data_IF_498844630627
#
_entry.id   IF_498844630627
#
_cell.length_a   1.000
_cell.length_b   1.000
_cell.length_c   1.000
_cell.angle_alpha   90.00
_cell.angle_beta   90.00
_cell.angle_gamma   90.00
#
_symmetry.space_group_name_H-M   'P 1'
#
loop_
_entity.id
_entity.type
_entity.pdbx_description
1 polymer ?
#
# COMPACT_ATOMS: atom_id res chain seq x y z
N UNK A 1 26.21 19.53 22.55
CA UNK A 1 24.71 19.17 22.57
C UNK A 1 24.43 17.83 23.84
N UNK A 2 23.46 18.54 24.86
CA UNK A 2 23.02 17.59 25.48
C UNK A 2 22.31 16.66 25.51
N UNK A 3 22.51 15.36 26.17
CA UNK A 3 20.97 14.42 25.92
C UNK A 3 20.09 14.57 26.76
N UNK A 4 18.95 14.33 27.20
CA UNK A 4 18.50 14.27 28.47
C UNK A 4 16.93 13.49 27.91
N UNK A 5 16.31 12.62 28.70
CA UNK A 5 15.15 11.48 28.50
C UNK A 5 14.29 12.96 29.25
N UNK A 6 12.87 13.07 28.41
CA UNK A 6 12.24 14.15 29.05
C UNK A 6 11.09 13.79 28.31
N UNK A 7 9.87 14.17 28.56
CA UNK A 7 8.37 14.31 28.35
C UNK A 7 8.39 15.29 26.87
N UNK A 8 7.81 14.68 26.08
CA UNK A 8 7.20 15.84 24.90
C UNK A 8 5.66 16.28 24.63
N UNK A 9 5.38 17.00 24.37
CA UNK A 9 3.67 17.40 24.48
C UNK A 9 3.69 18.29 23.13
N UNK A 10 2.59 17.78 21.88
CA UNK A 10 2.43 18.42 21.07
C UNK A 10 1.10 18.52 20.81
N UNK A 11 0.65 19.84 20.88
CA UNK A 11 -0.62 20.11 20.09
C UNK A 11 -0.56 20.71 19.22
N UNK A 12 -2.22 20.92 18.45
CA UNK A 12 -2.38 21.55 16.97
C UNK A 12 -4.03 21.57 17.29
N UNK A 13 -4.03 22.70 16.36
CA UNK A 13 -5.54 23.17 16.20
C UNK A 13 -6.14 22.48 15.02
N UNK A 14 -7.25 21.00 15.62
CA UNK A 14 -7.96 21.06 14.44
C UNK A 14 -8.24 21.64 13.22
N UNK A 15 -8.17 21.51 12.14
CA UNK A 15 -8.59 22.10 11.25
C UNK A 15 -8.09 23.42 10.89
N UNK A 16 -7.12 24.23 11.72
CA UNK A 16 -7.02 25.34 11.59
C UNK A 16 -6.60 25.83 10.08
N UNK A 17 -5.72 25.42 9.38
CA UNK A 17 -6.17 25.65 7.95
C UNK A 17 -6.97 25.37 7.13
N UNK A 18 -8.29 24.69 7.62
CA UNK A 18 -9.86 24.75 6.50
C UNK A 18 -10.63 26.30 7.18
N UNK A 19 -10.40 26.24 8.97
CA UNK A 19 -11.37 27.45 9.81
C UNK A 19 -10.69 28.59 9.26
N UNK A 20 -9.15 28.86 9.08
CA UNK A 20 -9.02 30.31 8.61
C UNK A 20 -9.04 30.27 7.04
N UNK A 21 -9.18 29.32 5.91
CA UNK A 21 -9.52 29.50 4.87
C UNK A 21 -10.15 31.02 4.46
N UNK A 22 -11.88 30.91 5.09
CA UNK A 22 -12.85 32.39 5.00
C UNK A 22 -11.99 33.40 6.34
N UNK A 23 -11.12 33.47 6.94
CA UNK A 23 -11.14 34.62 7.95
C UNK A 23 -10.16 35.37 7.60
N UNK A 24 -10.40 36.98 8.10
CA UNK A 24 -9.49 37.87 7.39
C UNK A 24 -8.07 37.74 8.59
N UNK A 25 -6.68 38.36 8.28
CA UNK A 25 -5.69 38.05 8.91
C UNK A 25 -6.05 38.70 10.48
N UNK A 26 -6.71 39.58 10.52
CA UNK A 26 -7.67 39.93 12.09
C UNK A 26 -7.62 38.87 12.68
N UNK A 27 -8.72 37.89 12.53
CA UNK A 27 -9.40 37.09 12.99
C UNK A 27 -8.65 35.77 12.98
N UNK A 28 -7.79 35.83 12.26
CA UNK A 28 -6.72 34.40 12.54
C UNK A 28 -5.92 34.78 13.75
N UNK A 29 -5.46 36.15 13.42
CA UNK A 29 -4.58 36.31 14.61
C UNK A 29 -5.17 36.54 15.74
N UNK A 30 -6.39 36.88 16.00
CA UNK A 30 -7.26 36.66 17.59
C UNK A 30 -7.09 35.30 18.00
N UNK A 31 -7.76 34.29 16.77
CA UNK A 31 -8.09 33.03 17.03
C UNK A 31 -6.52 32.31 18.21
N UNK A 32 -5.58 33.11 17.25
CA UNK A 32 -3.93 32.15 17.96
C UNK A 32 -3.77 33.15 19.26
N UNK A 33 -4.18 34.49 19.07
CA UNK A 33 -3.86 34.87 20.48
C UNK A 33 -4.88 34.25 21.92
N UNK A 34 -5.91 34.08 21.24
CA UNK A 34 -7.01 33.35 22.68
C UNK A 34 -6.52 31.87 22.52
N UNK A 35 -5.90 30.90 21.90
CA UNK A 35 -5.58 29.66 21.77
C UNK A 35 -4.47 29.68 22.63
N UNK A 36 -3.24 30.85 22.45
CA UNK A 36 -2.04 31.22 23.38
C UNK A 36 -2.54 31.03 24.54
N UNK A 37 -3.67 32.03 25.08
CA UNK A 37 -3.90 32.69 26.53
C UNK A 37 -4.69 31.57 27.19
N UNK A 38 -5.07 30.84 26.60
CA UNK A 38 -5.77 29.54 27.21
C UNK A 38 -5.13 28.13 27.41
N UNK A 39 -3.84 28.17 26.57
CA UNK A 39 -3.19 27.02 26.61
C UNK A 39 -1.97 27.41 27.74
N UNK A 40 -0.96 28.72 27.48
CA UNK A 40 0.27 28.51 27.83
C UNK A 40 0.19 28.63 29.63
N UNK A 41 -1.02 29.37 30.07
CA UNK A 41 -1.23 29.51 31.66
C UNK A 41 -1.28 27.97 32.23
N UNK A 42 -1.54 27.37 31.60
CA UNK A 42 -1.88 25.92 31.73
C UNK A 42 -0.96 24.98 31.89
N UNK A 43 0.06 25.32 30.70
CA UNK A 43 1.63 24.66 30.66
C UNK A 43 2.08 24.92 31.74
N UNK A 44 1.88 26.26 31.93
CA UNK A 44 3.16 27.13 33.19
C UNK A 44 2.86 26.56 34.63
N UNK A 45 1.53 25.95 35.03
CA UNK A 45 1.30 25.52 35.83
C UNK A 45 1.26 24.04 36.01
N UNK A 46 1.08 23.29 35.08
CA UNK A 46 2.55 22.10 35.35
C UNK A 46 3.84 22.34 34.91
N UNK A 47 4.65 22.90 35.11
CA UNK A 47 5.71 23.04 35.27
C UNK A 47 6.46 22.82 33.58
N UNK A 48 5.28 23.11 32.41
CA UNK A 48 5.84 22.46 31.05
C UNK A 48 6.41 23.93 30.52
N UNK A 49 7.86 23.41 30.08
CA UNK A 49 8.67 25.01 29.09
C UNK A 49 7.81 24.98 27.40
N UNK A 50 7.37 25.63 27.28
CA UNK A 50 6.88 26.01 25.97
C UNK A 50 8.54 26.18 25.23
N UNK A 51 8.74 24.83 24.08
CA UNK A 51 10.18 24.92 23.10
C UNK A 51 9.81 26.09 22.43
N UNK A 52 9.02 25.63 21.18
CA UNK A 52 8.62 26.26 20.05
C UNK A 52 7.24 26.70 19.60
N UNK A 53 6.97 27.36 19.33
CA UNK A 53 5.85 27.07 18.58
C UNK A 53 5.80 26.92 16.78
N UNK A 54 4.89 26.05 16.35
CA UNK A 54 5.16 25.66 14.79
C UNK A 54 3.47 25.73 14.37
N UNK A 55 3.88 27.15 13.24
CA UNK A 55 2.56 27.73 13.28
C UNK A 55 1.42 27.45 14.55
N UNK A 56 0.37 26.72 14.23
CA UNK A 56 -0.64 27.10 15.40
C UNK A 56 -0.53 25.94 16.13
N UNK A 57 0.67 25.23 15.86
CA UNK A 57 1.08 23.97 16.95
C UNK A 57 2.07 24.40 18.37
N UNK A 58 1.93 23.60 19.47
CA UNK A 58 3.13 24.21 20.67
C UNK A 58 3.68 22.95 20.90
N UNK A 59 5.11 23.20 20.53
CA UNK A 59 5.90 22.07 21.78
C UNK A 59 6.51 22.08 22.72
N UNK A 60 5.91 21.65 23.92
CA UNK A 60 6.62 21.47 25.19
C UNK A 60 6.91 20.69 25.63
N UNK A 61 8.02 21.20 26.43
CA UNK A 61 8.86 20.23 27.37
C UNK A 61 8.50 20.14 28.77
N UNK A 62 8.46 18.81 29.45
CA UNK A 62 8.34 18.70 30.46
C UNK A 62 8.92 17.13 31.08
N UNK A 63 9.95 17.69 33.05
CA UNK A 63 10.71 16.33 33.18
C UNK A 63 9.52 15.62 33.78
N UNK A 64 8.88 15.56 34.26
CA UNK A 64 7.24 14.93 34.88
C UNK A 64 6.44 14.50 33.44
N UNK A 65 6.66 12.78 33.15
CA UNK A 65 5.20 12.39 32.55
C UNK A 65 3.93 12.65 33.15
N UNK A 66 3.75 12.59 34.60
CA UNK A 66 2.42 12.84 35.04
C UNK A 66 1.64 13.58 34.72
N UNK A 67 2.69 14.99 34.58
CA UNK A 67 2.48 16.78 34.71
C UNK A 67 1.85 16.84 33.14
N UNK A 68 2.98 15.87 32.70
CA UNK A 68 2.43 16.17 31.03
C UNK A 68 0.98 15.63 30.96
N UNK A 69 1.10 14.67 31.17
CA UNK A 69 -0.86 14.03 30.64
C UNK A 69 -2.12 15.17 31.83
N UNK A 70 -1.55 15.18 32.89
CA UNK A 70 -2.94 16.36 33.82
C UNK A 70 -2.26 17.45 32.82
N UNK A 71 -1.66 18.35 32.57
CA UNK A 71 -1.51 19.18 31.96
C UNK A 71 -2.52 19.02 30.21
N UNK A 72 -1.99 17.71 29.52
CA UNK A 72 -3.47 18.01 28.69
C UNK A 72 -4.53 17.79 29.08
N UNK A 73 -5.01 17.29 29.72
CA UNK A 73 -6.44 17.26 30.54
C UNK A 73 -6.92 18.08 30.98
N UNK A 74 -5.99 19.02 31.84
CA UNK A 74 -6.81 20.55 31.87
C UNK A 74 -6.77 21.47 30.62
N UNK A 75 -6.07 21.27 29.68
CA UNK A 75 -6.01 22.01 28.71
C UNK A 75 -7.17 21.98 28.00
N UNK A 76 -7.30 20.67 27.84
CA UNK A 76 -8.78 20.19 27.47
C UNK A 76 -9.96 20.51 28.14
N UNK A 77 -9.96 20.67 29.41
CA UNK A 77 -11.05 21.47 30.26
C UNK A 77 -11.12 22.51 29.88
N UNK A 78 -10.12 23.72 29.79
CA UNK A 78 -10.49 24.83 29.65
C UNK A 78 -10.85 24.96 28.60
N UNK A 79 -10.66 24.18 27.11
CA UNK A 79 -11.16 24.37 25.98
C UNK A 79 -12.61 24.39 26.18
N UNK A 80 -12.70 22.45 26.40
CA UNK A 80 -14.07 22.75 26.88
C UNK A 80 -15.08 24.09 27.47
N UNK A 81 -14.97 24.40 28.48
CA UNK A 81 -15.40 26.13 29.11
C UNK A 81 -15.32 26.84 28.04
N UNK A 82 -14.54 27.19 27.12
CA UNK A 82 -14.40 28.28 26.06
C UNK A 82 -15.27 27.90 24.99
N UNK A 83 -15.58 26.92 24.58
CA UNK A 83 -16.47 26.40 23.05
C UNK A 83 -17.58 26.43 24.21
N UNK A 84 -17.88 26.29 25.10
CA UNK A 84 -19.58 26.36 25.43
C UNK A 84 -20.46 27.13 25.06
N UNK A 85 -21.24 26.99 24.50
CA UNK A 85 -22.37 28.01 23.80
C UNK A 85 -21.99 28.62 22.59
N UNK A 86 -20.83 28.12 21.97
CA UNK A 86 -20.13 28.64 21.03
C UNK A 86 -20.46 27.56 19.67
N UNK A 87 -20.21 28.35 18.32
CA UNK A 87 -20.56 27.95 16.88
C UNK A 87 -19.15 27.00 16.57
N UNK A 88 -19.63 26.06 15.54
CA UNK A 88 -18.24 24.91 15.32
C UNK A 88 -17.24 25.96 14.91
N UNK A 89 -17.34 27.29 14.00
CA UNK A 89 -16.36 28.22 13.62
C UNK A 89 -15.79 28.99 14.90
N UNK A 90 -15.84 29.18 15.69
CA UNK A 90 -15.40 29.84 16.76
C UNK A 90 -15.02 28.45 17.73
N UNK A 91 -15.10 27.67 17.55
CA UNK A 91 -14.54 26.51 18.78
C UNK A 91 -13.11 26.21 18.26
N UNK A 92 -11.77 26.18 19.30
CA UNK A 92 -10.78 26.09 19.02
C UNK A 92 -11.10 24.75 20.08
N UNK A 93 -10.54 23.74 18.98
CA UNK A 93 -10.56 22.38 19.43
C UNK A 93 -9.33 21.77 18.92
N UNK A 94 -8.38 21.29 20.00
CA UNK A 94 -6.57 20.59 20.10
C UNK A 94 -7.02 19.42 20.27
N UNK A 95 -6.34 18.96 19.57
CA UNK A 95 -4.97 17.57 19.36
C UNK A 95 -4.00 17.34 20.64
N UNK A 96 -4.12 16.20 21.51
CA UNK A 96 -2.65 16.59 22.17
C UNK A 96 -1.92 15.59 21.74
N UNK A 97 -1.06 15.36 21.76
CA UNK A 97 0.16 13.96 21.46
C UNK A 97 1.44 14.25 23.04
N UNK A 98 1.35 13.17 23.58
CA UNK A 98 2.89 13.11 24.41
C UNK A 98 3.67 11.69 24.09
N UNK A 99 4.77 11.76 24.42
CA UNK A 99 5.77 11.05 24.24
C UNK A 99 6.91 11.31 25.35
N UNK A 100 7.63 10.21 25.48
CA UNK A 100 8.82 10.60 26.35
C UNK A 100 10.22 9.67 25.79
N UNK A 101 10.98 10.45 25.35
CA UNK A 101 12.22 9.63 25.22
C UNK A 101 13.58 10.59 25.36
N UNK A 102 14.29 10.06 24.68
CA UNK A 102 15.72 10.88 24.81
C UNK A 102 15.75 11.72 23.76
N UNK A 103 15.99 13.29 24.09
CA UNK A 103 16.23 14.00 22.91
C UNK A 103 17.78 15.01 23.12
N UNK A 104 18.28 15.11 22.39
CA UNK A 104 19.28 16.29 22.43
C UNK A 104 18.94 17.70 22.30
N UNK A 105 19.89 17.95 23.20
CA UNK A 105 18.75 19.53 23.32
C UNK A 105 20.26 20.37 22.89
N UNK A 106 20.08 21.48 21.95
CA UNK A 106 20.79 22.78 21.70
C UNK A 106 20.93 23.77 22.84
N UNK A 107 22.11 24.52 22.02
CA UNK A 107 22.02 25.74 22.80
C UNK A 107 21.05 26.80 23.14
N UNK A 108 20.88 27.17 21.95
CA UNK A 108 18.95 27.48 21.49
C UNK A 108 17.85 27.04 22.34
N UNK A 109 18.30 26.15 23.24
CA UNK A 109 16.66 25.30 23.83
C UNK A 109 16.02 24.55 22.98
N UNK A 110 16.46 24.60 21.47
CA UNK A 110 15.31 23.38 20.90
C UNK A 110 15.76 22.00 21.13
N UNK A 111 14.31 21.33 20.56
CA UNK A 111 15.03 19.84 21.28
C UNK A 111 15.19 19.30 19.48
N UNK A 112 15.71 17.54 19.78
CA UNK A 112 15.49 17.51 18.39
C UNK A 112 15.67 15.66 18.87
N UNK A 113 14.99 14.63 18.17
CA UNK A 113 15.47 13.43 18.52
C UNK A 113 14.30 12.57 17.92
N UNK A 114 14.52 11.28 18.04
CA UNK A 114 13.07 10.25 17.43
C UNK A 114 11.74 10.60 18.40
N UNK A 115 11.90 11.39 19.89
CA UNK A 115 10.97 11.13 20.82
C UNK A 115 10.13 12.32 19.95
N UNK A 116 10.99 13.34 19.38
CA UNK A 116 9.79 14.35 18.93
C UNK A 116 9.25 14.12 17.32
N UNK A 117 9.95 13.03 16.77
CA UNK A 117 9.27 12.86 15.48
C UNK A 117 7.67 11.74 15.84
N UNK A 118 8.32 10.91 16.76
CA UNK A 118 7.28 10.04 17.44
C UNK A 118 5.76 10.95 17.58
N UNK A 119 6.18 12.30 18.30
CA UNK A 119 4.97 12.71 19.32
C UNK A 119 4.24 13.47 18.03
N UNK A 120 5.11 13.89 16.71
CA UNK A 120 4.55 14.55 15.77
C UNK A 120 3.50 13.05 14.88
N UNK A 121 3.76 12.19 14.73
CA UNK A 121 3.03 11.41 14.24
C UNK A 121 2.41 10.59 14.96
N UNK A 122 2.17 10.73 16.25
CA UNK A 122 0.91 10.28 17.54
C UNK A 122 -0.20 11.61 17.49
N UNK A 123 0.56 12.75 17.20
CA UNK A 123 -0.53 13.83 16.92
C UNK A 123 -1.41 13.89 15.94
N UNK A 124 -0.85 13.42 14.70
CA UNK A 124 -1.60 13.95 13.20
C UNK A 124 -2.70 12.40 13.66
N UNK A 125 -2.43 10.87 14.70
CA UNK A 125 -3.64 10.12 14.95
C UNK A 125 -4.68 10.70 15.98
N UNK A 126 -4.11 11.88 16.60
CA UNK A 126 -4.67 11.79 17.79
C UNK A 126 -6.30 12.86 17.73
N UNK A 127 -7.17 12.38 18.40
CA UNK A 127 -8.84 12.83 18.31
C UNK A 127 -8.85 14.42 19.43
N UNK A 128 -9.33 15.39 18.22
CA UNK A 128 -9.46 16.15 19.02
C UNK A 128 -10.05 16.45 20.09
N UNK A 129 -9.93 17.37 21.27
CA UNK A 129 -10.41 16.51 22.99
C UNK A 129 -10.69 15.56 23.11
N UNK A 130 -9.25 14.83 22.82
CA UNK A 130 -8.82 13.63 23.65
C UNK A 130 -7.20 14.33 23.90
N UNK A 131 -6.66 13.05 24.94
CA UNK A 131 -4.67 13.47 24.84
C UNK A 131 -4.79 11.64 24.60
N UNK A 132 -3.64 12.18 23.96
CA UNK A 132 -3.23 10.77 23.10
C UNK A 132 -1.77 10.31 23.84
N UNK A 133 -1.23 9.77 23.98
CA UNK A 133 0.22 9.23 24.68
C UNK A 133 0.75 8.14 24.51
N UNK A 134 2.04 7.54 24.65
CA UNK A 134 2.78 6.61 24.07
C UNK A 134 2.72 5.68 25.72
N UNK A 135 3.14 4.67 25.10
CA UNK A 135 3.54 3.44 26.34
C UNK A 135 5.04 3.81 26.88
N UNK A 136 5.73 4.37 26.95
CA UNK A 136 6.87 5.12 27.21
C UNK A 136 6.34 6.22 28.10
N UNK A 137 5.60 6.87 28.51
CA UNK A 137 4.52 7.59 29.28
C UNK A 137 3.82 7.21 29.94
N UNK A 138 2.89 5.84 29.53
CA UNK A 138 2.41 5.24 30.36
C UNK A 138 2.66 4.22 31.51
N UNK A 139 4.03 4.16 30.92
CA UNK A 139 5.39 3.30 32.22
C UNK A 139 5.77 4.15 33.05
N UNK A 140 6.33 5.25 32.73
CA UNK A 140 6.50 6.48 33.35
C UNK A 140 5.59 7.09 34.29
N UNK A 141 4.48 7.44 33.98
CA UNK A 141 3.63 8.11 34.54
C UNK A 141 2.95 7.62 36.13
N UNK A 142 2.52 8.63 36.96
CA UNK A 142 1.43 7.94 38.37
C UNK A 142 -0.31 7.63 37.64
N UNK A 143 0.06 6.40 37.33
CA UNK A 143 -1.46 5.98 36.77
C UNK A 143 -2.88 5.59 37.60
N UNK A 144 -2.57 6.26 38.77
CA UNK A 144 -3.55 6.49 40.29
C UNK A 144 -3.78 7.84 39.62
N UNK A 145 -3.38 8.39 39.01
CA UNK A 145 -3.95 10.15 39.12
C UNK A 145 -4.76 10.45 37.86
N UNK A 146 -4.41 9.65 36.84
CA UNK A 146 -4.85 9.83 35.38
C UNK A 146 -5.67 8.08 34.77
N UNK A 147 -6.73 7.75 34.82
CA UNK A 147 -7.30 6.68 34.35
C UNK A 147 -6.97 6.95 32.61
N UNK A 148 -6.97 5.73 32.25
CA UNK A 148 -6.48 5.37 30.95
C UNK A 148 -6.66 4.04 30.04
N UNK A 149 -6.87 4.55 28.92
CA UNK A 149 -7.28 3.30 28.09
C UNK A 149 -6.14 3.25 27.04
N UNK A 150 -6.11 1.59 27.18
CA UNK A 150 -5.06 1.48 25.74
C UNK A 150 -6.02 1.59 24.61
N UNK A 151 -5.52 2.05 23.26
CA UNK A 151 -5.73 2.25 21.71
C UNK A 151 -5.30 1.31 20.87
N UNK A 152 -4.12 0.90 21.55
CA UNK A 152 -3.52 -0.56 20.65
C UNK A 152 -1.75 -0.30 20.01
N UNK A 153 -1.69 -1.10 19.13
CA UNK A 153 -0.60 -0.95 18.49
C UNK A 153 -1.03 0.29 17.11
N UNK A 154 0.32 1.25 17.10
CA UNK A 154 0.35 1.75 15.68
C UNK A 154 1.88 1.86 14.72
N UNK A 155 1.80 1.77 13.80
CA UNK A 155 3.10 1.79 12.83
C UNK A 155 2.76 2.83 12.59
N UNK A 156 4.11 3.99 12.74
CA UNK A 156 4.30 5.54 12.45
C UNK A 156 4.85 4.84 11.13
N UNK A 157 4.96 5.99 10.23
CA UNK A 157 5.65 6.24 9.13
C UNK A 157 7.17 6.53 9.61
N UNK A 158 8.31 5.71 9.19
CA UNK A 158 9.50 6.17 9.16
C UNK A 158 9.88 5.50 10.87
N UNK A 159 9.13 4.80 11.80
CA UNK A 159 9.51 4.17 12.64
C UNK A 159 9.39 2.38 12.67
N UNK A 160 10.64 2.08 12.73
CA UNK A 160 10.17 0.35 12.38
C UNK A 160 9.91 -0.58 12.96
N UNK A 161 10.13 0.01 14.45
CA UNK A 161 8.80 -0.67 15.80
C UNK A 161 6.86 -0.41 15.59
N UNK A 162 6.31 -1.29 16.12
CA UNK A 162 5.24 -0.45 16.39
C UNK A 162 4.75 0.07 17.83
N UNK A 163 4.69 0.81 18.05
CA UNK A 163 4.06 1.95 19.18
C UNK A 163 2.63 1.71 19.56
N UNK A 164 2.71 1.59 21.07
CA UNK A 164 1.91 1.23 21.96
C UNK A 164 1.10 2.43 22.15
N UNK A 165 -0.13 2.93 22.00
CA UNK A 165 -1.01 4.05 22.12
C UNK A 165 -1.74 4.52 23.26
N UNK A 166 -2.22 5.15 24.27
CA UNK A 166 -2.83 4.80 25.21
C UNK A 166 -4.16 6.65 25.00
N UNK A 167 -4.90 6.42 26.02
CA UNK A 167 -5.76 8.05 25.77
C UNK A 167 -5.73 8.09 27.02
N UNK A 168 -6.09 9.23 27.64
CA UNK A 168 -6.96 9.14 29.12
C UNK A 168 -8.37 9.39 29.39
N UNK A 169 -9.14 8.74 29.97
CA UNK A 169 -10.56 8.36 29.95
C UNK A 169 -10.97 9.48 30.57
N UNK A 170 -12.42 9.77 29.93
CA UNK A 170 -12.91 10.92 30.23
C UNK A 170 -14.23 10.81 31.74
N UNK A 171 -13.51 11.24 32.62
CA UNK A 171 -14.59 10.77 33.70
C UNK A 171 -15.44 11.50 33.24
N UNK A 172 -16.64 10.87 33.16
CA UNK A 172 -18.07 10.74 33.27
C UNK A 172 -18.74 11.23 34.73
N UNK A 173 -19.11 12.61 34.92
CA UNK A 173 -19.42 12.82 36.12
C UNK A 173 -20.48 11.88 36.89
N UNK A 174 -20.38 11.35 37.61
CA UNK A 174 -21.25 10.14 38.80
C UNK A 174 -22.43 11.44 39.26
N UNK A 175 -23.73 11.21 38.13
CA UNK A 175 -25.19 11.61 38.20
C UNK A 175 -25.55 11.77 37.50
N UNK A 176 -25.00 11.26 35.89
CA UNK A 176 -26.53 11.47 34.94
C UNK A 176 -26.24 10.02 34.53
N UNK A 177 -27.73 9.44 34.89
CA UNK A 177 -28.44 8.55 34.87
C UNK A 177 -27.58 7.10 33.21
N UNK A 178 -26.96 6.92 33.69
CA UNK A 178 -26.50 5.45 32.86
C UNK A 178 -27.76 4.55 33.09
N UNK A 179 -28.36 4.72 32.28
CA UNK A 179 -29.26 2.82 32.46
C UNK A 179 -28.43 2.04 32.54
N UNK A 180 -28.38 1.38 33.53
CA UNK A 180 -27.96 -0.44 33.64
C UNK A 180 -28.14 -1.38 32.44
N UNK A 181 -27.42 -1.62 32.01
CA UNK A 181 -27.62 -2.71 30.57
C UNK A 181 -26.31 -3.86 31.28
N UNK A 182 -27.04 -5.25 31.75
CA UNK A 182 -26.38 -5.45 32.43
C UNK A 182 -25.25 -6.80 31.62
N UNK A 183 -23.96 -7.05 32.80
CA UNK A 183 -23.11 -8.32 32.26
C UNK A 183 -23.42 -9.58 31.61
N UNK A 184 -22.68 -9.79 29.85
CA UNK A 184 -23.12 -10.83 29.77
C UNK A 184 -22.02 -11.45 29.94
N UNK A 185 -22.16 -12.56 30.82
CA UNK A 185 -21.14 -13.68 30.54
C UNK A 185 -20.99 -14.35 29.51
N UNK A 186 -19.85 -15.14 29.23
CA UNK A 186 -20.02 -15.99 27.80
C UNK A 186 -20.35 -17.05 27.45
N UNK A 187 -20.62 -17.35 26.23
CA UNK A 187 -20.71 -18.46 25.82
C UNK A 187 -22.30 -18.67 25.32
N UNK A 188 -22.25 -18.44 23.66
CA UNK A 188 -23.10 -19.10 22.65
C UNK A 188 -22.63 -18.34 21.49
N UNK A 189 -22.62 -18.99 20.27
CA UNK A 189 -22.42 -18.45 19.11
C UNK A 189 -23.72 -18.22 18.64
N UNK A 190 -24.11 -17.04 18.16
CA UNK A 190 -25.12 -16.46 17.50
C UNK A 190 -24.19 -15.70 16.15
N UNK A 191 -25.22 -15.51 14.71
CA UNK A 191 -23.77 -15.45 13.56
C UNK A 191 -23.26 -13.75 13.78
N UNK A 192 -22.57 -13.02 13.17
CA UNK A 192 -22.21 -11.90 13.78
C UNK A 192 -22.79 -10.61 12.81
N UNK A 193 -23.21 -10.34 13.37
CA UNK A 193 -23.69 -8.82 12.93
C UNK A 193 -22.36 -8.19 12.45
N UNK A 194 -22.98 -7.23 11.56
CA UNK A 194 -21.83 -6.69 10.59
C UNK A 194 -21.30 -5.55 11.15
N UNK A 195 -19.83 -5.56 11.72
CA UNK A 195 -19.47 -4.60 12.64
C UNK A 195 -19.73 -2.91 12.07
N UNK A 196 -19.64 -2.59 13.07
CA UNK A 196 -20.05 -0.64 12.83
C UNK A 196 -19.21 0.19 11.95
N UNK A 197 -20.06 0.71 10.77
CA UNK A 197 -19.26 1.49 9.93
C UNK A 197 -18.23 2.23 10.26
N UNK A 198 -16.98 1.41 10.23
CA UNK A 198 -15.80 2.55 10.55
C UNK A 198 -15.55 3.77 9.69
N UNK A 199 -15.00 4.58 10.19
CA UNK A 199 -14.90 5.94 9.83
C UNK A 199 -14.60 6.13 8.24
N UNK A 200 -15.24 7.03 7.42
CA UNK A 200 -15.19 7.48 6.37
C UNK A 200 -13.51 7.95 6.30
N UNK A 201 -12.80 7.81 5.90
CA UNK A 201 -11.26 8.13 5.60
C UNK A 201 -11.93 8.87 4.32
N UNK A 202 -11.17 9.95 4.10
CA UNK A 202 -11.25 10.91 2.27
C UNK A 202 -10.65 9.79 1.45
N UNK A 203 -11.50 9.00 1.41
CA UNK A 203 -10.92 7.85 0.27
C UNK A 203 -11.28 8.56 -1.06
N UNK A 204 -10.49 9.14 -1.67
CA UNK A 204 -10.60 9.59 -3.23
C UNK A 204 -10.38 8.18 -3.87
N UNK A 205 -11.52 7.93 -4.68
CA UNK A 205 -11.62 6.11 -5.40
C UNK A 205 -10.79 6.74 -6.54
N UNK A 206 -10.07 5.58 -7.14
CA UNK A 206 -9.01 5.86 -7.95
C UNK A 206 -9.99 5.38 -9.28
N UNK A 207 -8.98 7.12 -9.72
CA UNK A 207 -10.26 7.08 -11.54
C UNK A 207 -9.93 6.08 -12.22
N UNK A 208 -10.55 6.10 -13.10
CA UNK A 208 -10.76 4.39 -14.04
C UNK A 208 -9.50 4.71 -15.10
N UNK A 209 -9.08 5.56 -15.72
CA UNK A 209 -7.70 5.76 -16.06
C UNK A 209 -6.49 5.16 -15.19
N UNK A 210 -6.68 5.55 -14.01
CA UNK A 210 -5.37 5.09 -13.06
C UNK A 210 -5.83 2.94 -13.18
N UNK A 211 -6.62 3.04 -12.80
CA UNK A 211 -7.21 1.57 -12.89
C UNK A 211 -7.01 0.91 -13.88
N UNK A 212 -6.77 1.20 -15.22
CA UNK A 212 -6.72 0.81 -16.51
C UNK A 212 -5.05 0.40 -16.75
N UNK A 213 -4.64 1.58 -16.73
CA UNK A 213 -3.15 1.45 -16.63
C UNK A 213 -2.64 0.76 -15.76
N UNK A 214 -2.66 0.39 -14.31
CA UNK A 214 -2.76 -1.05 -13.73
C UNK A 214 -2.75 -1.90 -14.15
N UNK A 215 -3.85 -2.25 -14.80
CA UNK A 215 -4.38 -3.48 -15.03
C UNK A 215 -3.72 -4.06 -16.19
N UNK A 216 -2.99 -2.82 -17.14
CA UNK A 216 -2.11 -2.85 -18.27
C UNK A 216 -0.90 -3.28 -18.20
N UNK A 217 -0.23 -2.67 -16.67
CA UNK A 217 0.81 -2.66 -16.24
C UNK A 217 1.34 -4.36 -15.84
N UNK A 218 0.28 -4.98 -14.77
CA UNK A 218 -0.04 -5.95 -14.49
C UNK A 218 0.38 -7.05 -15.61
N UNK A 219 -0.42 -6.73 -16.68
CA UNK A 219 -0.63 -8.02 -18.12
C UNK A 219 0.46 -7.77 -18.11
N UNK A 220 1.34 -6.53 -18.49
CA UNK A 220 2.61 -6.79 -19.29
C UNK A 220 3.80 -7.50 -17.94
N UNK A 221 3.61 -7.31 -17.23
CA UNK A 221 4.64 -7.98 -15.88
C UNK A 221 4.29 -9.02 -15.67
N UNK A 222 3.25 -9.73 -15.92
CA UNK A 222 2.78 -11.48 -16.15
C UNK A 222 2.98 -11.85 -17.44
N UNK A 223 3.36 -11.26 -18.54
CA UNK A 223 3.54 -11.64 -19.37
C UNK A 223 5.04 -12.09 -19.57
N UNK A 224 5.84 -10.86 -19.29
CA UNK A 224 7.44 -10.73 -18.55
C UNK A 224 7.29 -11.90 -17.75
N UNK A 225 6.63 -12.23 -16.70
CA UNK A 225 7.15 -13.22 -15.57
C UNK A 225 7.15 -14.55 -15.99
N UNK A 226 5.71 -14.78 -17.42
CA UNK A 226 5.67 -15.52 -18.19
C UNK A 226 6.63 -16.66 -18.93
N UNK A 227 7.15 -15.24 -19.82
CA UNK A 227 7.81 -15.62 -20.85
C UNK A 227 9.71 -15.68 -19.80
N UNK A 228 10.31 -15.42 -18.48
CA UNK A 228 11.23 -15.45 -18.01
C UNK A 228 11.17 -16.43 -17.43
N UNK A 229 10.15 -17.32 -16.41
CA UNK A 229 10.07 -18.18 -15.55
C UNK A 229 10.33 -19.53 -16.39
N UNK A 230 10.39 -19.51 -17.94
CA UNK A 230 10.13 -20.76 -19.03
C UNK A 230 9.16 -21.66 -18.34
N UNK A 231 8.33 -21.58 -17.60
CA UNK A 231 6.82 -22.09 -17.22
C UNK A 231 6.21 -22.80 -17.79
N UNK A 232 6.54 -22.98 -19.16
CA UNK A 232 5.80 -23.96 -20.27
C UNK A 232 6.81 -25.46 -20.87
N UNK A 233 6.45 -26.54 -19.81
CA UNK A 233 6.52 -27.77 -20.46
C UNK A 233 7.77 -28.03 -20.92
N UNK A 234 8.63 -28.45 -20.15
CA UNK A 234 10.32 -29.08 -20.29
C UNK A 234 9.72 -30.24 -21.63
N UNK A 235 10.17 -29.57 -22.58
CA UNK A 235 9.94 -30.35 -24.06
C UNK A 235 11.18 -29.71 -25.03
N UNK A 236 12.25 -30.49 -25.77
CA UNK A 236 13.05 -29.82 -26.74
C UNK A 236 12.08 -29.38 -28.47
N UNK A 237 11.62 -28.57 -28.56
CA UNK A 237 11.15 -28.35 -30.16
C UNK A 237 11.73 -27.50 -31.11
N UNK A 238 12.40 -28.00 -31.90
CA UNK A 238 12.75 -27.93 -33.29
C UNK A 238 11.91 -26.93 -34.33
N UNK A 239 12.09 -25.59 -34.32
CA UNK A 239 11.46 -24.99 -35.22
C UNK A 239 11.68 -24.86 -36.54
N UNK A 240 11.04 -25.48 -37.46
CA UNK A 240 11.77 -25.17 -38.96
C UNK A 240 10.79 -24.04 -39.21
N UNK A 241 11.77 -23.42 -39.97
CA UNK A 241 10.91 -21.78 -40.46
C UNK A 241 10.49 -21.80 -41.96
N UNK A 242 9.22 -22.12 -42.08
CA UNK A 242 8.46 -22.44 -43.42
C UNK A 242 9.24 -21.37 -44.18
N UNK A 243 10.09 -20.84 -45.24
CA UNK A 243 9.91 -20.19 -46.05
C UNK A 243 10.03 -21.70 -47.23
N UNK A 244 8.79 -21.39 -48.29
CA UNK A 244 8.37 -22.46 -49.24
C UNK A 244 9.27 -23.51 -49.27
N UNK A 245 8.30 -24.65 -48.42
CA UNK A 245 8.77 -26.35 -48.24
C UNK A 245 8.15 -26.71 -49.63
N UNK A 246 9.04 -27.01 -50.65
CA UNK A 246 8.48 -28.12 -51.50
C UNK A 246 8.91 -29.42 -50.89
N UNK A 247 7.62 -29.97 -50.45
CA UNK A 247 7.55 -31.52 -49.74
C UNK A 247 8.25 -31.97 -50.88
N UNK A 248 9.34 -32.98 -50.99
CA UNK A 248 9.84 -34.02 -51.60
C UNK A 248 8.85 -35.34 -51.65
N UNK A 249 8.34 -35.64 -52.63
CA UNK A 249 7.78 -37.30 -52.62
C UNK A 249 8.25 -38.17 -51.84
N UNK A 250 7.78 -38.77 -50.76
CA UNK A 250 8.52 -39.90 -49.58
C UNK A 250 9.04 -40.94 -50.49
N UNK A 251 10.58 -40.77 -50.55
CA UNK A 251 11.61 -42.13 -51.29
C UNK A 251 12.38 -42.79 -49.97
N UNK A 252 12.31 -43.95 -50.42
CA UNK A 252 12.94 -45.16 -49.87
C UNK A 252 14.22 -45.11 -49.37
N UNK A 253 14.67 -44.66 -48.39
CA UNK A 253 16.12 -44.93 -48.16
C UNK A 253 16.91 -46.29 -48.77
N UNK A 254 18.10 -45.98 -49.21
CA UNK A 254 18.77 -46.72 -49.82
C UNK A 254 20.43 -46.79 -48.93
N UNK A 255 20.82 -46.32 -48.32
CA UNK A 255 21.92 -46.50 -48.18
C UNK A 255 22.29 -45.40 -46.40
N UNK A 256 22.39 -45.64 -45.40
CA UNK A 256 22.96 -45.18 -44.29
C UNK A 256 24.16 -45.34 -43.67
N UNK A 257 25.23 -44.68 -43.67
CA UNK A 257 26.52 -44.63 -43.11
C UNK A 257 27.36 -43.61 -42.25
N UNK A 258 27.63 -44.06 -41.28
CA UNK A 258 27.87 -43.09 -39.62
C UNK A 258 29.88 -43.27 -40.11
N UNK A 259 29.98 -41.85 -40.12
CA UNK A 259 31.56 -41.62 -40.45
C UNK A 259 32.33 -40.85 -38.90
N UNK A 260 33.03 -40.66 -38.82
CA UNK A 260 34.06 -39.63 -37.92
C UNK A 260 33.58 -38.03 -38.28
N UNK A 261 32.80 -37.93 -38.92
CA UNK A 261 32.16 -36.53 -39.73
C UNK A 261 31.07 -36.66 -39.31
N UNK A 262 30.05 -37.54 -39.31
CA UNK A 262 28.40 -37.44 -38.96
C UNK A 262 27.75 -38.69 -39.88
N UNK A 263 26.20 -38.93 -39.51
CA UNK A 263 26.05 -39.70 -40.36
C UNK A 263 25.38 -39.01 -41.44
N UNK A 264 25.67 -40.12 -42.28
CA UNK A 264 25.23 -39.72 -44.03
C UNK A 264 23.83 -40.91 -43.97
N UNK A 265 22.45 -40.43 -44.76
CA UNK A 265 21.44 -40.76 -45.00
C UNK A 265 21.62 -40.62 -46.67
N UNK A 266 21.32 -41.50 -47.74
CA UNK A 266 21.31 -41.44 -49.24
C UNK A 266 20.19 -41.99 -49.77
N UNK A 267 18.80 -41.72 -50.40
CA UNK A 267 17.89 -41.60 -50.59
C UNK A 267 18.01 -42.39 -52.12
N UNK A 268 16.80 -43.07 -53.01
CA UNK A 268 17.22 -44.39 -53.78
C UNK A 268 17.16 -42.82 -54.89
N UNK A 269 16.35 -41.87 -55.40
CA UNK A 269 16.42 -40.83 -55.73
C UNK A 269 17.83 -40.08 -56.06
N UNK A 270 18.87 -40.24 -55.40
CA UNK A 270 19.85 -39.68 -55.21
C UNK A 270 20.08 -38.16 -54.60
N UNK A 271 19.03 -37.98 -53.45
CA UNK A 271 19.40 -37.18 -52.72
C UNK A 271 20.13 -37.55 -51.07
N UNK A 272 20.67 -36.86 -51.11
CA UNK A 272 21.58 -37.14 -49.56
C UNK A 272 21.76 -35.75 -48.31
N UNK A 273 21.30 -36.72 -47.08
CA UNK A 273 21.00 -35.90 -46.11
C UNK A 273 22.18 -36.28 -45.11
N UNK A 274 23.46 -34.82 -44.73
CA UNK A 274 24.20 -35.27 -44.35
C UNK A 274 23.75 -34.29 -42.35
N UNK A 275 23.72 -35.08 -41.44
CA UNK A 275 24.36 -34.92 -40.13
C UNK A 275 25.40 -34.95 -39.55
N UNK A 276 25.94 -33.41 -39.61
CA UNK A 276 27.29 -33.36 -38.97
C UNK A 276 27.42 -33.23 -37.50
N UNK A 277 28.68 -33.55 -37.04
CA UNK A 277 28.64 -33.80 -35.04
C UNK A 277 28.67 -31.91 -35.08
N UNK A 278 28.46 -31.12 -35.30
CA UNK A 278 28.62 -30.01 -35.24
C UNK A 278 27.04 -29.21 -35.01
N UNK A 279 25.95 -30.43 -35.26
CA UNK A 279 24.73 -29.76 -35.20
C UNK A 279 24.32 -29.69 -36.32
N UNK A 280 25.01 -29.05 -37.37
CA UNK A 280 24.30 -28.94 -38.45
C UNK A 280 23.47 -29.91 -39.26
N UNK A 281 22.54 -29.51 -40.08
CA UNK A 281 22.07 -31.00 -41.10
C UNK A 281 21.91 -30.23 -42.46
N UNK A 282 22.22 -30.84 -43.59
CA UNK A 282 22.43 -30.42 -44.98
C UNK A 282 21.34 -31.46 -45.52
N UNK A 283 20.68 -31.23 -46.84
CA UNK A 283 20.12 -31.85 -47.56
C UNK A 283 20.79 -31.02 -48.59
N UNK A 284 21.01 -32.21 -49.93
CA UNK A 284 21.17 -31.96 -51.12
C UNK A 284 20.81 -32.57 -52.29
N UNK A 285 20.14 -32.46 -52.98
CA UNK A 285 19.25 -32.58 -54.08
C UNK A 285 19.92 -32.19 -55.47
N UNK A 286 19.99 -34.15 -56.74
CA UNK A 286 20.78 -33.53 -57.66
C UNK A 286 20.51 -32.70 -58.59
N UNK A 287 18.82 -32.46 -58.70
CA UNK A 287 17.99 -31.63 -59.10
C UNK A 287 18.80 -29.74 -59.31
N UNK A 288 18.93 -30.18 -58.36
CA UNK A 288 19.49 -28.27 -57.90
C UNK A 288 21.15 -28.32 -57.50
N UNK A 289 22.17 -28.41 -58.31
CA UNK A 289 23.50 -28.51 -57.39
C UNK A 289 23.63 -27.36 -56.86
N UNK A 290 23.59 -26.47 -57.11
CA UNK A 290 23.89 -24.77 -56.31
C UNK A 290 23.08 -24.64 -55.54
N UNK A 291 21.55 -25.82 -54.95
CA UNK A 291 21.13 -25.25 -53.71
C UNK A 291 21.47 -25.36 -52.68
N UNK A 292 22.75 -25.07 -52.41
CA UNK A 292 23.55 -24.79 -51.09
C UNK A 292 21.74 -23.89 -50.00
N UNK A 293 21.35 -24.42 -49.34
CA UNK A 293 20.82 -24.33 -48.49
C UNK A 293 21.49 -23.54 -47.38
N UNK A 294 22.41 -22.10 -48.02
CA UNK A 294 22.78 -21.38 -46.91
C UNK A 294 22.08 -21.32 -45.66
N UNK A 295 22.99 -22.04 -44.84
CA UNK A 295 23.17 -21.30 -43.18
C UNK A 295 21.93 -20.33 -42.93
N UNK A 296 20.78 -20.78 -42.38
CA UNK A 296 20.34 -19.86 -40.84
C UNK A 296 21.12 -19.70 -40.10
N UNK A 297 21.64 -18.51 -40.82
CA UNK A 297 22.49 -17.61 -39.48
C UNK A 297 21.79 -17.04 -39.31
N UNK A 298 21.63 -17.33 -37.77
CA UNK A 298 20.72 -15.95 -36.46
C UNK A 298 19.44 -16.57 -36.52
N UNK A 299 19.39 -17.63 -36.67
CA UNK A 299 18.18 -18.35 -35.33
C UNK A 299 18.80 -17.93 -33.99
N UNK A 300 18.89 -16.83 -33.75
CA UNK A 300 18.98 -17.70 -31.69
C UNK A 300 18.60 -18.62 -31.39
N UNK A 301 19.28 -19.77 -30.89
CA UNK A 301 18.65 -20.75 -29.79
C UNK A 301 17.27 -19.57 -28.95
N UNK A 302 16.42 -19.78 -29.88
CA UNK A 302 14.76 -18.71 -29.36
C UNK A 302 13.96 -20.43 -28.34
N UNK A 303 13.98 -20.07 -27.26
CA UNK A 303 12.96 -21.00 -26.72
C UNK A 303 11.31 -20.64 -27.66
N UNK A 304 10.90 -21.31 -28.50
CA UNK A 304 9.58 -21.33 -28.80
C UNK A 304 8.75 -22.05 -27.66
N UNK A 305 8.28 -21.01 -26.96
CA UNK A 305 7.66 -21.09 -25.69
C UNK A 305 6.60 -22.12 -25.38
N UNK A 306 5.87 -22.45 -26.43
CA UNK A 306 4.48 -22.86 -26.74
C UNK A 306 3.43 -21.78 -26.14
N UNK A 307 3.82 -20.36 -26.21
CA UNK A 307 2.61 -19.86 -25.93
C UNK A 307 3.01 -18.65 -26.72
N UNK A 308 3.11 -18.81 -27.90
CA UNK A 308 3.41 -17.75 -29.03
C UNK A 308 1.50 -17.13 -29.31
N UNK A 309 1.33 -16.68 -29.03
CA UNK A 309 0.70 -15.52 -29.24
C UNK A 309 0.06 -16.09 -30.48
N UNK A 310 -1.45 -16.98 -30.21
CA UNK A 310 -2.27 -17.12 -31.20
C UNK A 310 -2.99 -18.53 -30.79
N UNK A 311 -2.43 -19.68 -29.61
CA UNK A 311 -3.48 -21.05 -29.66
C UNK A 311 -4.39 -20.73 -28.44
N UNK A 312 -5.76 -20.65 -29.04
CA UNK A 312 -6.65 -20.13 -27.81
C UNK A 312 -7.07 -21.53 -26.99
N UNK A 313 -5.96 -22.80 -27.26
CA UNK A 313 -6.14 -23.73 -26.64
C UNK A 313 -5.64 -23.60 -25.13
N UNK A 314 -4.38 -22.40 -24.60
CA UNK A 314 -4.11 -22.51 -23.40
C UNK A 314 -4.30 -21.26 -23.07
N UNK A 315 -5.55 -20.44 -23.61
CA UNK A 315 -6.61 -19.48 -23.01
C UNK A 315 -6.88 -19.53 -21.40
N UNK A 316 -7.33 -21.24 -20.98
CA UNK A 316 -7.88 -21.28 -19.42
C UNK A 316 -6.74 -20.83 -18.90
N UNK A 317 -5.84 -22.39 -19.14
CA UNK A 317 -4.65 -21.86 -17.93
C UNK A 317 -4.15 -20.70 -18.25
N UNK A 318 -4.06 -19.92 -18.73
CA UNK A 318 -3.09 -18.44 -18.86
C UNK A 318 -3.97 -17.84 -17.82
N UNK A 319 -5.31 -17.77 -17.93
CA UNK A 319 -6.70 -17.07 -17.04
C UNK A 319 -6.16 -17.93 -15.77
N UNK A 320 -6.38 -19.49 -15.52
CA UNK A 320 -5.98 -19.71 -13.94
C UNK A 320 -4.67 -19.31 -13.60
N UNK A 321 -3.60 -19.06 -13.97
CA UNK A 321 -2.49 -18.32 -13.62
C UNK A 321 -2.41 -16.71 -13.19
N UNK A 322 -3.33 -16.51 -14.15
CA UNK A 322 -3.08 -14.38 -13.48
C UNK A 322 -4.13 -14.44 -12.65
N UNK A 323 -5.21 -15.70 -12.43
CA UNK A 323 -5.99 -15.28 -11.20
C UNK A 323 -5.58 -16.18 -10.16
N UNK A 324 -4.30 -16.90 -9.83
CA UNK A 324 -3.06 -17.38 -9.41
C UNK A 324 -2.32 -16.22 -8.91
N UNK A 325 -1.89 -15.53 -9.80
CA UNK A 325 -1.09 -14.48 -9.56
C UNK A 325 -1.89 -13.50 -8.66
N UNK A 326 -2.79 -12.66 -9.62
CA UNK A 326 -3.75 -11.68 -8.68
C UNK A 326 -4.08 -12.13 -6.79
N UNK A 327 -4.25 -13.42 -6.77
CA UNK A 327 -5.05 -14.06 -5.96
C UNK A 327 -3.71 -14.24 -4.67
N UNK A 328 -2.60 -14.55 -5.20
CA UNK A 328 -0.98 -14.28 -4.06
C UNK A 328 -0.99 -12.78 -4.00
N UNK A 329 -0.82 -12.00 -4.73
CA UNK A 329 -0.57 -10.66 -4.69
C UNK A 329 -1.12 -10.03 -3.56
N UNK A 330 -2.80 -9.90 -3.83
CA UNK A 330 -3.89 -9.38 -2.94
C UNK A 330 -3.57 -10.13 -2.01
N UNK A 331 -3.19 -11.47 -1.35
CA UNK A 331 -3.23 -11.87 -0.21
C UNK A 331 -2.23 -11.62 0.81
N UNK A 332 -1.00 -11.47 0.13
CA UNK A 332 0.23 -11.21 0.68
C UNK A 332 0.97 -9.61 0.49
N UNK A 333 0.09 -8.68 -0.13
CA UNK A 333 0.57 -7.30 -0.49
C UNK A 333 -0.60 -6.18 -0.21
N UNK A 334 -1.56 -6.71 -0.19
CA UNK A 334 -2.88 -5.62 -0.39
C UNK A 334 -3.15 -5.09 -2.02
N UNK A 335 -2.30 -5.38 -3.18
CA UNK A 335 -2.70 -4.87 -3.95
C UNK A 335 -1.74 -5.73 -4.66
N UNK A 336 -2.05 -5.63 -6.69
CA UNK A 336 -1.01 -6.14 -7.13
C UNK A 336 0.06 -5.68 -7.53
N UNK A 337 1.19 -5.85 -8.70
CA UNK A 337 2.54 -5.22 -8.81
C UNK A 337 2.03 -3.91 -9.45
N UNK A 338 0.99 -4.15 -10.54
CA UNK A 338 0.73 -2.45 -11.56
C UNK A 338 -0.23 -2.15 -10.62
N UNK A 339 -0.44 -2.34 -10.00
CA UNK A 339 -1.54 -1.79 -8.32
C UNK A 339 -0.49 -0.86 -7.63
N UNK A 340 0.62 -1.08 -7.52
CA UNK A 340 1.62 -0.65 -6.41
C UNK A 340 2.27 0.10 -7.30
N UNK A 341 2.77 0.38 -8.37
CA UNK A 341 3.43 1.06 -9.30
C UNK A 341 1.95 2.21 -9.43
N UNK A 342 0.59 2.22 -9.62
CA UNK A 342 0.15 2.81 -9.87
C UNK A 342 -0.51 3.90 -8.03
N UNK A 343 0.54 3.12 -7.59
CA UNK A 343 -0.51 3.99 -5.51
C UNK A 343 -1.66 3.62 -5.50
N UNK A 344 -2.23 2.33 -5.88
CA UNK A 344 -3.59 1.40 -5.80
C UNK A 344 -3.81 0.51 -4.54
N UNK A 345 -4.41 0.47 -3.76
CA UNK A 345 -4.88 -0.36 -2.73
C UNK A 345 -5.26 -1.16 -2.64
N UNK A 346 -5.99 -2.37 -2.62
CA UNK A 346 -7.36 -3.13 -2.37
C UNK A 346 -7.50 -3.07 -0.94
N UNK A 347 -8.98 -2.59 -0.27
CA UNK A 347 -9.09 -3.05 0.95
C UNK A 347 -10.72 -3.11 0.85
N UNK A 348 -11.46 -3.92 2.02
CA UNK A 348 -12.52 -3.89 1.98
C UNK A 348 -13.31 -3.31 2.01
N UNK A 349 -14.59 -3.27 1.57
CA UNK A 349 -15.32 -2.01 1.25
C UNK A 349 -15.51 -1.81 2.61
N UNK A 350 -16.20 -2.41 3.56
CA UNK A 350 -16.80 -2.30 4.98
C UNK A 350 -16.26 -1.60 5.88
N UNK A 351 -15.10 -2.59 5.74
CA UNK A 351 -14.02 -2.29 7.26
C UNK A 351 -12.85 -1.27 7.16
N UNK A 352 -12.72 -0.93 5.28
CA UNK A 352 -11.29 -0.42 5.11
C UNK A 352 -10.49 -0.93 5.19
N UNK A 353 -9.88 -2.47 6.11
CA UNK A 353 -8.92 -2.86 6.37
C UNK A 353 -8.61 -4.02 4.89
N UNK A 354 -6.82 -4.27 5.19
CA UNK A 354 -6.80 -5.19 4.42
C UNK A 354 -7.57 -6.14 3.83
N UNK A 355 -7.45 -6.79 2.87
CA UNK A 355 -8.62 -7.66 2.37
C UNK A 355 -8.38 -9.16 3.37
N UNK A 356 -9.01 -9.47 3.28
CA UNK A 356 -9.36 -11.23 3.97
C UNK A 356 -8.97 -11.86 3.51
N UNK A 357 -8.48 -13.14 3.92
CA UNK A 357 -7.77 -14.11 2.08
C UNK A 357 -8.90 -14.81 1.89
N UNK A 358 -9.78 -15.24 2.30
CA UNK A 358 -11.45 -15.80 1.44
C UNK A 358 -11.74 -14.66 0.66
N UNK A 359 -12.10 -13.29 0.95
CA UNK A 359 -12.58 -12.36 -0.18
C UNK A 359 -11.59 -12.00 -1.08
N UNK A 360 -9.63 -12.25 -0.89
CA UNK A 360 -8.51 -12.20 -2.24
C UNK A 360 -9.07 -12.80 -2.75
N UNK A 361 -8.99 -14.22 -2.82
CA UNK A 361 -9.40 -15.61 -4.21
C UNK A 361 -11.04 -15.27 -4.42
N UNK A 362 -12.19 -14.86 -3.58
CA UNK A 362 -13.51 -14.34 -4.16
C UNK A 362 -13.07 -13.49 -5.32
N UNK A 363 -12.31 -12.46 -4.99
CA UNK A 363 -12.03 -11.15 -6.07
C UNK A 363 -11.60 -11.79 -6.92
N UNK A 364 -10.14 -12.60 -7.14
CA UNK A 364 -10.06 -13.04 -7.74
C UNK A 364 -10.21 -14.18 -8.70
N UNK A 365 -11.04 -14.81 -8.35
CA UNK A 365 -12.03 -15.47 -9.25
C UNK A 365 -13.16 -15.15 -9.92
N UNK A 366 -13.80 -14.47 -9.46
CA UNK A 366 -14.96 -13.21 -9.98
C UNK A 366 -14.26 -12.41 -10.95
N UNK A 367 -12.92 -11.89 -10.93
CA UNK A 367 -11.99 -11.08 -11.87
C UNK A 367 -11.65 -11.76 -13.30
N UNK A 368 -11.49 -13.19 -12.89
CA UNK A 368 -12.03 -13.97 -14.34
C UNK A 368 -13.37 -14.15 -15.20
N UNK A 369 -14.34 -14.14 -14.58
CA UNK A 369 -15.14 -14.02 -15.20
C UNK A 369 -15.85 -12.68 -15.80
N UNK A 370 -15.07 -11.39 -15.42
CA UNK A 370 -15.37 -10.25 -15.65
C UNK A 370 -14.33 -10.10 -17.09
N UNK A 371 -13.51 -10.83 -17.38
CA UNK A 371 -12.24 -11.03 -17.84
C UNK A 371 -13.03 -11.97 -19.03
N UNK A 372 -13.65 -12.65 -19.04
CA UNK A 372 -14.58 -13.53 -20.34
C UNK A 372 -15.82 -13.37 -20.71
N UNK A 373 -16.02 -12.09 -19.78
CA UNK A 373 -17.75 -11.80 -20.00
C UNK A 373 -16.52 -10.52 -21.29
N UNK A 374 -15.98 -10.35 -22.01
CA UNK A 374 -15.15 -9.86 -23.40
C UNK A 374 -14.59 -8.13 -21.85
N UNK A 375 -14.41 -8.17 -21.03
CA UNK A 375 -13.89 -6.97 -20.26
C UNK A 375 -15.44 -6.20 -19.66
N UNK A 376 -16.56 -6.73 -19.87
CA UNK A 376 -17.41 -5.93 -19.54
C UNK A 376 -17.63 -5.52 -18.22
N UNK A 377 -17.36 -6.45 -17.04
CA UNK A 377 -17.06 -5.84 -15.59
C UNK A 377 -15.90 -4.94 -15.56
N UNK A 378 -15.10 -4.79 -15.97
CA UNK A 378 -13.54 -3.61 -15.95
C UNK A 378 -14.76 -2.48 -16.50
N UNK A 379 -15.67 -2.64 -17.94
CA UNK A 379 -15.88 -1.17 -18.41
C UNK A 379 -17.05 -0.80 -17.65
N UNK A 380 -17.86 -1.39 -16.97
CA UNK A 380 -18.98 -1.11 -15.80
C UNK A 380 -18.62 -0.35 -14.63
N UNK A 381 -16.96 -0.40 -14.66
CA UNK A 381 -16.99 0.55 -13.66
C UNK A 381 -16.53 2.21 -13.99
N UNK A 382 -16.68 2.75 -15.17
CA UNK A 382 -17.08 3.48 -15.44
C UNK A 382 -18.00 4.53 -15.46
N UNK A 383 -19.51 3.65 -15.77
CA UNK A 383 -20.53 4.20 -15.20
C UNK A 383 -20.98 3.61 -13.54
N UNK A 384 -19.94 2.98 -12.85
CA UNK A 384 -20.89 3.43 -11.75
C UNK A 384 -20.29 4.76 -10.55
N UNK A 385 -20.99 4.30 -9.77
CA UNK A 385 -20.92 6.11 -8.60
C UNK A 385 -19.37 5.89 -7.97
N UNK A 386 -19.10 4.42 -7.51
CA UNK A 386 -18.05 4.05 -6.73
C UNK A 386 -17.21 3.34 -7.53
N UNK A 387 -17.37 3.48 -8.77
CA UNK A 387 -16.20 2.99 -9.87
C UNK A 387 -15.55 1.06 -9.78
N UNK A 388 -16.70 0.53 -8.58
CA UNK A 388 -16.15 -0.80 -8.36
C UNK A 388 -16.42 -1.50 -9.74
N UNK A 389 -15.73 -2.58 -9.47
CA UNK A 389 -15.67 -3.41 -11.04
C UNK A 389 -17.22 -4.76 -10.47
N UNK A 390 -17.11 -5.68 -11.24
CA UNK A 390 -17.89 -6.62 -10.63
C UNK A 390 -17.49 -7.93 -9.62
N UNK A 391 -16.18 -7.47 -9.45
CA UNK A 391 -15.44 -8.86 -8.83
C UNK A 391 -15.24 -7.78 -7.45
N UNK A 392 -15.18 -6.38 -7.99
CA UNK A 392 -15.24 -5.67 -6.07
C UNK A 392 -16.56 -5.36 -5.64
N UNK A 393 -17.40 -5.56 -6.54
CA UNK A 393 -18.60 -5.68 -5.83
C UNK A 393 -19.21 -7.11 -5.09
N UNK A 394 -18.96 -8.42 -6.07
CA UNK A 394 -19.15 -9.84 -5.07
C UNK A 394 -18.07 -9.91 -4.20
N UNK A 395 -16.83 -9.29 -4.22
CA UNK A 395 -15.65 -9.97 -3.17
C UNK A 395 -16.34 -8.62 -1.49
N UNK A 396 -17.14 -7.42 -1.83
CA UNK A 396 -17.14 -6.67 -0.96
C UNK A 396 -15.70 -5.61 -0.72
N UNK A 397 -15.20 -5.58 -1.80
CA UNK A 397 -13.87 -4.88 -2.09
C UNK A 397 -13.65 -3.63 -2.86
N UNK A 398 -12.94 -2.54 -2.10
CA UNK A 398 -12.70 -1.46 -3.51
C UNK A 398 -11.56 -0.91 -3.33
N UNK A 399 -11.02 -0.17 -4.53
CA UNK A 399 -9.60 0.21 -4.70
C UNK A 399 -9.38 2.26 -4.41
N UNK A 400 -8.65 2.06 -3.24
CA UNK A 400 -8.18 3.34 -2.74
C UNK A 400 -7.08 4.10 -3.52
N UNK A 401 -6.95 5.37 -4.02
CA UNK A 401 -5.52 5.94 -3.82
C UNK A 401 -4.67 6.15 -2.81
N UNK A 402 -3.31 5.76 -2.60
CA UNK A 402 -2.49 6.05 -1.78
C UNK A 402 -1.37 7.53 -2.60
N UNK A 403 -1.86 8.27 -1.60
CA UNK A 403 -1.40 9.29 -2.22
C UNK A 403 0.33 9.93 -2.07
N UNK A 404 0.96 10.39 -2.97
CA UNK A 404 2.12 10.51 -2.44
C UNK A 404 2.74 12.18 -1.64
N UNK A 405 2.73 11.81 -0.89
CA UNK A 405 4.32 13.10 -0.16
C UNK A 405 4.51 13.55 -0.60
N UNK A 406 3.91 14.86 -2.06
CA UNK A 406 5.32 15.60 -2.82
C UNK A 406 6.16 16.70 -1.86
N UNK A 407 7.00 16.46 -1.13
CA UNK A 407 7.88 16.90 -0.62
C UNK A 407 9.31 16.67 -0.66
N UNK A 408 9.76 15.84 -1.34
CA UNK A 408 10.94 15.24 -1.43
C UNK A 408 12.16 15.25 -2.73
N UNK A 409 11.19 16.79 -3.85
CA UNK A 409 11.52 16.24 -5.52
C UNK A 409 12.54 17.71 -5.56
N UNK A 410 12.46 18.42 -4.61
CA UNK A 410 12.88 19.78 -5.68
C UNK A 410 14.26 20.23 -5.14
N UNK A 411 14.75 19.86 -3.98
CA UNK A 411 16.10 20.20 -3.42
C UNK A 411 17.24 19.58 -4.09
N UNK A 412 17.60 18.59 -5.34
CA UNK A 412 18.72 17.92 -5.63
C UNK A 412 18.57 18.63 -6.92
N UNK A 413 17.69 19.54 -7.87
CA UNK A 413 18.30 20.26 -8.80
C UNK A 413 19.02 21.48 -8.85
N UNK A 414 18.97 22.30 -7.75
CA UNK A 414 19.46 23.70 -7.21
C UNK A 414 21.18 23.08 -6.99
N UNK A 415 21.43 21.55 -6.98
CA UNK A 415 22.93 21.98 -6.58
C UNK A 415 24.09 22.16 -7.67
N UNK A 416 23.19 21.91 -9.16
CA UNK A 416 24.12 22.08 -10.01
C UNK A 416 24.05 23.45 -11.04
N UNK A 417 23.75 24.03 -10.08
CA UNK A 417 23.93 25.85 -11.20
C UNK A 417 24.43 26.96 -10.18
#
# INVERSE_FOLDING_TARGET
MKTRNITIMLTDIKGFTSKTAGFSRAQTQEMLAKHRELVLPVVERFHGRLVKTIGDAFLVAFDSPTDAVLCGVEIQTVLRGHNAGKDHPQKIEIRIAINAGEVAIHDDGDIYGDAVNITSRLESIAEAGEVFFTEAVYLAMNKKEVPSSEIGYRQFKGIAEKIKVYRVLRETPIGANAAEGPAVLPGTEAPPAAPPRAARQDECPAGFWRRLISLLLDACIFAMVLNTLSLTSCGPNVKVRSGETFLPKKTAVDQVALGSAGLTIKGKNGETIAITKAGGVSITNPAHPEGKLLRTSGGEAGFDTGLRDGDKKYAPVKMLLWALYCAIMLWRFGATAGMMVMKLKVVDAATGAPLGTDKAFLRAFFSLVSFSAAGLGYVWAVWEKDKLTWHDLLAGSKIIMLRKNTAAGTAQERREA
#
